data_IF_962840320799
#
_entry.id   IF_962840320799
#
_cell.length_a   1.000
_cell.length_b   1.000
_cell.length_c   1.000
_cell.angle_alpha   90.00
_cell.angle_beta   90.00
_cell.angle_gamma   90.00
#
_symmetry.space_group_name_H-M   'P 1'
#
loop_
_entity.id
_entity.type
_entity.pdbx_description
1 polymer ?
#
# COMPACT_ATOMS: atom_id res chain seq x y z
N UNK A 1 -26.63 8.07 24.90
CA UNK A 1 -25.05 7.80 23.78
C UNK A 1 -24.93 6.39 23.57
N UNK A 2 -25.02 5.62 22.60
CA UNK A 2 -24.81 4.09 22.39
C UNK A 2 -23.21 3.90 22.50
N UNK A 3 -22.87 3.07 23.28
CA UNK A 3 -21.33 2.79 23.56
C UNK A 3 -20.59 2.06 22.35
N UNK A 4 -21.39 1.60 21.43
CA UNK A 4 -20.40 0.99 20.20
C UNK A 4 -20.22 2.76 19.21
N UNK A 5 -20.72 3.67 19.53
CA UNK A 5 -20.20 4.67 18.51
C UNK A 5 -19.08 5.24 19.63
N UNK A 6 -18.87 4.92 20.48
CA UNK A 6 -17.71 5.75 21.39
C UNK A 6 -16.57 5.05 20.91
N UNK A 7 -16.64 3.24 21.17
CA UNK A 7 -15.40 2.40 20.65
C UNK A 7 -15.22 2.33 19.69
N UNK A 8 -16.20 3.18 18.33
CA UNK A 8 -15.55 3.06 16.69
C UNK A 8 -15.13 4.27 16.33
N UNK A 9 -14.82 5.57 17.32
CA UNK A 9 -13.97 6.61 17.71
C UNK A 9 -12.82 6.55 18.04
N UNK A 10 -12.81 5.52 19.05
CA UNK A 10 -11.41 5.29 20.05
C UNK A 10 -10.68 4.81 18.67
N UNK A 11 -11.31 3.48 17.70
CA UNK A 11 -10.28 2.73 16.99
C UNK A 11 -10.03 3.80 15.59
N UNK A 12 -11.05 4.44 15.44
CA UNK A 12 -10.70 5.46 14.73
C UNK A 12 -9.18 6.35 14.77
N UNK A 13 -9.52 6.61 16.01
CA UNK A 13 -8.09 7.65 16.62
C UNK A 13 -7.31 7.33 16.97
N UNK A 14 -7.04 5.92 17.55
CA UNK A 14 -6.01 4.87 17.68
C UNK A 14 -5.20 4.61 15.93
N UNK A 15 -6.04 4.82 14.96
CA UNK A 15 -5.35 4.14 13.80
C UNK A 15 -5.17 5.96 13.39
N UNK A 16 -5.46 7.03 13.60
CA UNK A 16 -5.03 7.93 13.18
C UNK A 16 -3.67 8.69 14.03
N UNK A 17 -3.70 8.21 15.56
CA UNK A 17 -2.35 8.06 16.18
C UNK A 17 -1.32 7.54 15.81
N UNK A 18 -1.69 6.21 15.38
CA UNK A 18 -0.58 5.62 14.58
C UNK A 18 -0.33 6.36 13.15
N UNK A 19 -1.01 6.94 12.90
CA UNK A 19 -0.72 7.28 11.31
C UNK A 19 0.22 9.01 11.34
N UNK A 20 1.27 9.16 12.33
CA UNK A 20 1.39 10.69 12.39
C UNK A 20 3.13 9.88 13.16
N UNK A 21 2.99 8.68 13.80
CA UNK A 21 4.84 8.22 13.27
C UNK A 21 4.46 7.06 12.24
N UNK A 22 5.68 7.24 11.43
CA UNK A 22 5.36 6.92 10.33
C UNK A 22 5.67 4.97 10.94
N UNK A 23 4.91 4.33 10.11
CA UNK A 23 4.68 3.28 10.45
C UNK A 23 5.96 1.93 10.56
N UNK A 24 6.54 1.75 11.82
CA UNK A 24 7.63 0.96 11.81
C UNK A 24 8.03 -0.19 11.17
N UNK A 25 6.86 -1.08 11.17
CA UNK A 25 6.44 -2.28 10.25
C UNK A 25 7.03 -2.07 8.87
N UNK A 26 6.75 -0.91 8.16
CA UNK A 26 7.05 -0.90 6.97
C UNK A 26 8.38 -0.35 6.61
N UNK A 27 9.09 0.54 7.58
CA UNK A 27 9.97 0.90 7.94
C UNK A 27 11.03 -0.89 7.79
N UNK A 28 10.95 -1.08 9.14
CA UNK A 28 11.75 -2.50 9.10
C UNK A 28 11.64 -3.18 7.95
N UNK A 29 10.23 -3.57 7.43
CA UNK A 29 10.51 -4.39 5.69
C UNK A 29 11.02 -3.74 4.53
N UNK A 30 11.05 -2.59 4.75
CA UNK A 30 12.32 -1.91 3.61
C UNK A 30 13.70 -2.08 4.65
N UNK A 31 14.35 -2.40 5.47
CA UNK A 31 15.45 -2.46 5.46
C UNK A 31 15.33 -4.13 5.02
N UNK A 32 14.79 -5.19 5.27
CA UNK A 32 14.89 -6.60 4.98
C UNK A 32 14.87 -6.86 3.26
N UNK A 33 14.05 -5.93 2.76
CA UNK A 33 13.72 -5.95 1.26
C UNK A 33 14.73 -5.08 0.24
N UNK A 34 15.49 -4.40 1.13
CA UNK A 34 17.07 -3.54 0.93
C UNK A 34 18.49 -5.11 0.46
N UNK A 35 18.05 -5.85 2.06
CA UNK A 35 18.96 -6.48 1.63
C UNK A 35 18.69 -7.74 0.97
N UNK A 36 18.02 -8.58 1.08
CA UNK A 36 17.26 -9.07 -0.32
C UNK A 36 17.23 -8.72 -1.89
N UNK A 37 17.19 -7.40 -1.95
CA UNK A 37 17.38 -6.98 -3.25
C UNK A 37 18.66 -7.12 -3.30
N UNK A 38 19.72 -6.42 -2.55
CA UNK A 38 21.09 -7.28 -2.90
C UNK A 38 21.33 -8.15 -3.18
N UNK A 39 21.00 -9.50 -2.42
CA UNK A 39 21.53 -10.68 -2.41
C UNK A 39 20.84 -11.36 -3.80
N UNK A 40 19.77 -10.35 -4.80
CA UNK A 40 18.87 -11.09 -5.96
C UNK A 40 20.19 -9.76 -7.17
N UNK A 41 20.91 -9.41 -6.83
CA UNK A 41 21.36 -8.47 -8.01
C UNK A 41 21.86 -9.64 -9.31
N UNK A 42 22.21 -10.50 -8.97
CA UNK A 42 22.95 -11.46 -10.04
C UNK A 42 21.98 -11.01 -11.88
N UNK A 43 22.41 -11.25 -12.97
CA UNK A 43 21.26 -10.78 -14.06
C UNK A 43 20.99 -12.18 -14.31
N UNK A 44 20.30 -13.24 -13.30
CA UNK A 44 19.91 -14.58 -13.48
C UNK A 44 18.84 -13.90 -12.92
N UNK A 45 18.70 -13.18 -11.96
CA UNK A 45 17.22 -12.60 -10.80
C UNK A 45 17.01 -11.54 -10.66
N UNK A 46 17.41 -10.57 -12.14
CA UNK A 46 16.91 -9.19 -12.63
C UNK A 46 15.74 -8.94 -12.31
N UNK A 47 14.95 -9.75 -12.85
CA UNK A 47 13.32 -9.55 -12.97
C UNK A 47 12.53 -9.59 -11.51
N UNK A 48 13.28 -10.58 -10.64
CA UNK A 48 13.46 -10.71 -9.04
C UNK A 48 13.40 -9.60 -8.49
N UNK A 49 14.84 -9.04 -8.68
CA UNK A 49 15.46 -7.53 -7.84
C UNK A 49 14.73 -6.40 -7.95
N UNK A 50 14.11 -6.37 -9.49
CA UNK A 50 13.23 -5.17 -9.68
C UNK A 50 12.03 -5.50 -8.54
N UNK A 51 11.53 -6.30 -8.87
CA UNK A 51 9.94 -6.40 -8.31
C UNK A 51 10.16 -6.38 -6.62
N UNK A 52 11.33 -6.80 -5.97
CA UNK A 52 11.81 -6.29 -4.59
C UNK A 52 11.97 -4.66 -4.39
N UNK A 53 12.77 -4.62 -5.54
CA UNK A 53 12.80 -2.93 -5.77
C UNK A 53 11.08 -2.29 -5.43
N UNK A 54 10.40 -2.50 -6.41
CA UNK A 54 9.42 -1.82 -6.32
C UNK A 54 8.44 -1.91 -4.85
N UNK A 55 8.67 -3.47 -4.34
CA UNK A 55 8.37 -3.30 -2.93
C UNK A 55 9.16 -2.92 -1.83
N UNK A 56 10.10 -2.33 -2.14
CA UNK A 56 11.23 -1.71 -0.92
C UNK A 56 10.70 -0.29 -0.73
N UNK A 57 10.29 0.70 -2.58
CA UNK A 57 9.93 1.82 -2.35
C UNK A 57 8.49 2.13 -1.90
N UNK A 58 7.46 0.90 -2.06
CA UNK A 58 6.13 1.31 -1.50
C UNK A 58 6.21 1.41 0.08
N UNK A 59 7.29 0.04 1.05
CA UNK A 59 7.56 0.19 2.29
C UNK A 59 7.76 1.26 2.58
N UNK A 60 9.21 1.92 1.98
CA UNK A 60 9.66 3.00 2.56
C UNK A 60 8.27 4.32 2.18
N UNK A 61 7.85 4.49 1.26
CA UNK A 61 6.30 5.53 1.11
C UNK A 61 5.57 5.40 2.13
N UNK A 62 5.34 4.04 2.58
CA UNK A 62 4.39 3.75 4.25
C UNK A 62 5.18 3.96 5.19
N UNK A 63 6.43 3.74 5.69
CA UNK A 63 6.99 4.50 6.85
C UNK A 63 7.16 5.69 7.11
N UNK A 64 7.25 6.54 5.91
CA UNK A 64 7.34 8.22 5.57
C UNK A 64 6.03 8.41 6.16
N UNK A 65 4.66 7.75 6.36
CA UNK A 65 3.60 8.15 6.19
C UNK A 65 3.12 8.83 4.90
N UNK A 66 3.38 8.12 3.73
CA UNK A 66 2.47 8.26 2.83
C UNK A 66 1.90 7.65 2.27
N UNK A 67 0.35 7.64 1.88
CA UNK A 67 -0.39 6.92 1.31
C UNK A 67 0.21 5.64 0.25
N UNK A 68 -0.48 4.78 0.49
CA UNK A 68 0.13 3.30 -0.51
C UNK A 68 -0.47 4.05 -2.08
N UNK A 69 1.09 3.56 -2.78
CA UNK A 69 0.65 3.79 -4.55
C UNK A 69 -0.50 3.00 -4.65
N UNK A 70 -0.62 1.56 -4.33
CA UNK A 70 -1.67 0.72 -4.98
C UNK A 70 -3.22 1.50 -4.55
N UNK A 71 -3.56 2.76 -3.61
CA UNK A 71 -4.68 3.09 -3.29
C UNK A 71 -5.11 3.88 -4.45
N UNK A 72 -4.24 4.45 -5.71
CA UNK A 72 -4.91 5.15 -6.58
C UNK A 72 -5.59 4.03 -7.59
N UNK A 73 -5.43 2.87 -7.49
CA UNK A 73 -5.60 1.98 -8.45
C UNK A 73 -7.09 1.01 -8.05
N UNK A 74 -7.40 1.09 -6.64
CA UNK A 74 -8.23 0.68 -5.93
C UNK A 74 -9.60 1.33 -6.11
N UNK A 75 -9.33 2.89 -6.84
CA UNK A 75 -10.51 3.84 -7.80
C UNK A 75 -10.82 2.47 -9.15
N UNK A 76 -11.58 1.65 -9.11
CA UNK A 76 -11.73 1.26 -10.56
C UNK A 76 -12.60 2.55 -11.62
N UNK A 77 -12.42 2.45 -12.40
CA UNK A 77 -12.65 3.31 -13.34
C UNK A 77 -14.26 2.87 -13.61
N UNK A 78 -15.27 3.75 -12.73
CA UNK A 78 -16.54 3.44 -13.28
C UNK A 78 -16.82 2.82 -15.13
N UNK A 79 -17.50 1.17 -14.40
CA UNK A 79 -17.54 1.19 -15.18
C UNK A 79 -18.15 1.63 -16.97
N UNK A 80 -17.58 1.59 -17.68
CA UNK A 80 -17.97 1.26 -19.12
C UNK A 80 -19.09 0.60 -19.58
N UNK A 81 -19.94 1.15 -18.77
CA UNK A 81 -21.18 0.49 -19.12
C UNK A 81 -21.35 0.93 -20.66
N UNK A 82 -20.88 -0.18 -21.85
CA UNK A 82 -21.07 -0.22 -23.09
C UNK A 82 -22.92 -0.67 -22.92
N UNK A 83 -23.94 0.51 -23.14
CA UNK A 83 -24.92 -0.31 -24.13
C UNK A 83 -25.22 -0.12 -24.94
N UNK A 84 -25.51 -1.31 -24.99
CA UNK A 84 -25.50 -2.40 -26.55
C UNK A 84 -26.58 -1.32 -26.72
N UNK A 85 -26.83 -0.50 -27.68
CA UNK A 85 -27.70 -0.49 -28.77
C UNK A 85 -28.03 -1.05 -29.86
N UNK A 86 -28.87 -2.23 -29.33
CA UNK A 86 -29.79 -3.47 -29.92
C UNK A 86 -30.37 -2.33 -31.19
N UNK A 87 -29.87 -1.93 -32.15
CA UNK A 87 -30.91 -1.54 -33.35
C UNK A 87 -30.58 -2.17 -34.69
N UNK A 88 -31.50 -2.60 -35.05
CA UNK A 88 -32.09 -3.78 -35.91
C UNK A 88 -31.77 -3.74 -37.33
#
# INVERSE_FOLDING_TARGET
MSGRKVEALKIKQAYKKSSVQGDELAAYTYDMLQSLRDTCSDEKHRFLSYLIGMAAEEAQRLAEGLPSAADQFAKQPAGISVSKSSDI
#
